data_IF_978775439919
#
_entry.id   IF_978775439919
#
_cell.length_a   1.000
_cell.length_b   1.000
_cell.length_c   1.000
_cell.angle_alpha   90.00
_cell.angle_beta   90.00
_cell.angle_gamma   90.00
#
_symmetry.space_group_name_H-M   'P 1'
#
loop_
_entity.id
_entity.type
_entity.pdbx_description
1 polymer ?
#
# COMPACT_ATOMS: atom_id res chain seq x y z
N UNK A 1 0.17 23.08 -23.96
CA UNK A 1 1.02 24.69 -24.21
C UNK A 1 1.39 24.59 -22.95
N UNK A 2 2.62 25.62 -22.39
CA UNK A 2 3.47 25.05 -21.03
C UNK A 2 2.65 25.48 -19.99
N UNK A 3 1.39 26.67 -19.93
CA UNK A 3 0.89 26.88 -18.84
C UNK A 3 0.09 25.95 -18.42
N UNK A 4 -0.67 24.97 -18.98
CA UNK A 4 -0.84 23.79 -18.49
C UNK A 4 -0.46 22.83 -17.75
N UNK A 5 1.23 22.42 -18.01
CA UNK A 5 1.72 21.58 -17.18
C UNK A 5 2.15 22.65 -15.88
N UNK A 6 2.69 23.84 -15.50
CA UNK A 6 2.65 24.64 -14.85
C UNK A 6 1.25 24.98 -14.14
N UNK A 7 0.06 25.06 -13.95
CA UNK A 7 -0.82 25.03 -13.44
C UNK A 7 -0.86 23.95 -12.69
N UNK A 8 -0.85 22.62 -13.54
CA UNK A 8 -0.81 21.00 -12.98
C UNK A 8 0.10 21.30 -11.79
N UNK A 9 1.50 21.26 -12.22
CA UNK A 9 2.82 21.27 -11.27
C UNK A 9 2.21 21.78 -9.54
N UNK A 10 2.15 23.49 -10.31
CA UNK A 10 1.97 24.29 -8.96
C UNK A 10 0.71 23.53 -8.37
N UNK A 11 -0.36 23.55 -8.51
CA UNK A 11 -1.80 22.51 -7.85
C UNK A 11 -1.27 21.45 -7.23
N UNK A 12 -0.57 20.55 -7.56
CA UNK A 12 -0.04 19.17 -7.04
C UNK A 12 1.05 20.03 -6.01
N UNK A 13 1.74 20.67 -6.26
CA UNK A 13 2.99 21.43 -4.69
C UNK A 13 1.88 21.91 -3.98
N UNK A 14 0.98 22.64 -4.14
CA UNK A 14 0.25 23.04 -2.88
C UNK A 14 -0.67 22.31 -2.41
N UNK A 15 -1.37 21.06 -3.01
CA UNK A 15 -2.36 20.45 -2.17
C UNK A 15 -1.41 19.17 -1.38
N UNK A 16 -0.27 18.79 -1.86
CA UNK A 16 0.71 17.87 -1.42
C UNK A 16 1.46 18.30 -0.54
N UNK A 17 2.21 19.64 -0.46
CA UNK A 17 3.08 20.32 0.43
C UNK A 17 4.51 19.26 0.59
N UNK A 18 4.74 18.53 -0.90
CA UNK A 18 6.22 17.86 -0.38
C UNK A 18 7.32 18.46 0.43
N UNK A 19 7.83 17.85 1.13
CA UNK A 19 8.59 18.12 1.87
C UNK A 19 9.95 18.90 1.25
N UNK A 20 10.22 18.50 0.24
CA UNK A 20 11.29 18.66 -0.65
C UNK A 20 10.46 19.43 -1.90
N UNK A 21 10.24 20.43 -1.90
CA UNK A 21 9.10 20.79 -3.03
C UNK A 21 10.01 21.20 -4.65
N UNK A 22 11.19 21.39 -4.50
CA UNK A 22 12.27 22.02 -6.08
C UNK A 22 12.63 20.83 -6.25
N UNK A 23 12.87 19.57 -5.30
CA UNK A 23 13.29 18.35 -6.23
C UNK A 23 12.06 17.52 -6.61
N UNK A 24 10.58 18.05 -6.32
CA UNK A 24 9.44 17.45 -6.42
C UNK A 24 8.82 18.44 -8.39
N UNK A 25 9.40 19.43 -8.32
CA UNK A 25 9.07 20.47 -9.53
C UNK A 25 9.99 19.94 -10.72
N UNK A 26 11.63 19.51 -10.43
CA UNK A 26 12.07 18.47 -11.17
C UNK A 26 11.85 17.64 -11.73
N UNK A 27 11.23 16.90 -10.91
CA UNK A 27 10.72 15.71 -11.15
C UNK A 27 9.21 15.88 -11.79
N UNK A 28 8.96 16.51 -11.30
CA UNK A 28 6.91 17.09 -12.42
C UNK A 28 7.78 17.21 -14.06
N UNK A 29 8.37 18.14 -14.16
CA UNK A 29 8.64 18.33 -15.45
C UNK A 29 9.89 17.54 -16.45
N UNK A 30 10.57 16.86 -15.75
CA UNK A 30 11.65 15.74 -15.96
C UNK A 30 10.23 14.40 -16.70
N UNK A 31 9.59 14.17 -15.73
CA UNK A 31 8.65 13.12 -16.20
C UNK A 31 7.16 13.66 -16.92
N UNK A 32 6.97 14.82 -17.59
CA UNK A 32 6.64 15.55 -18.56
C UNK A 32 7.17 15.50 -19.55
N UNK A 33 8.99 15.89 -19.91
CA UNK A 33 9.06 15.76 -20.82
C UNK A 33 9.61 14.44 -21.27
N UNK A 34 10.02 13.54 -20.22
CA UNK A 34 10.40 11.90 -21.27
C UNK A 34 9.54 11.31 -21.11
N UNK A 35 7.88 11.14 -21.38
CA UNK A 35 6.66 10.60 -21.47
C UNK A 35 6.76 9.75 -21.09
N UNK A 36 6.31 9.72 -19.83
CA UNK A 36 6.16 8.94 -18.68
C UNK A 36 4.38 8.25 -19.40
N UNK A 37 4.38 6.61 -19.23
CA UNK A 37 2.75 6.45 -19.35
C UNK A 37 1.75 6.90 -18.67
N UNK A 38 0.55 6.74 -19.10
CA UNK A 38 -0.73 7.23 -18.45
C UNK A 38 -0.53 6.13 -16.93
N UNK A 39 0.11 5.25 -16.69
CA UNK A 39 -0.12 4.03 -15.98
C UNK A 39 1.54 4.71 -15.06
N UNK A 40 2.05 5.29 -15.05
CA UNK A 40 3.72 5.72 -14.76
C UNK A 40 3.20 7.12 -13.79
N UNK A 41 2.61 7.90 -14.58
CA UNK A 41 1.81 8.85 -14.02
C UNK A 41 0.68 8.82 -12.78
N UNK A 42 0.14 8.11 -13.18
CA UNK A 42 -1.17 7.17 -12.06
C UNK A 42 -0.85 6.65 -10.68
N UNK A 43 0.59 6.22 -10.81
CA UNK A 43 1.09 5.62 -10.00
C UNK A 43 1.71 6.37 -8.99
N UNK A 44 2.10 7.29 -9.43
CA UNK A 44 2.66 8.73 -8.71
C UNK A 44 1.92 9.79 -8.19
N UNK A 45 1.01 10.20 -8.87
CA UNK A 45 0.13 10.59 -7.79
C UNK A 45 -0.37 10.04 -6.75
N UNK A 46 -0.87 8.33 -6.78
CA UNK A 46 -1.09 7.99 -5.36
C UNK A 46 -0.09 7.94 -4.81
N UNK A 47 1.35 7.41 -5.25
CA UNK A 47 2.28 7.98 -3.91
C UNK A 47 2.84 9.32 -3.91
N UNK A 48 2.09 10.30 -4.10
CA UNK A 48 2.72 11.92 -4.04
C UNK A 48 2.23 12.00 -2.59
N UNK A 49 1.38 11.49 -1.81
CA UNK A 49 1.01 11.87 -0.26
C UNK A 49 0.65 10.23 0.41
N UNK A 50 0.21 10.23 1.57
CA UNK A 50 0.17 9.39 2.78
C UNK A 50 -1.13 9.09 2.35
N UNK A 51 -1.80 7.91 2.52
CA UNK A 51 -3.41 7.77 2.40
C UNK A 51 -3.85 8.00 3.36
N UNK A 52 -3.34 8.79 5.03
CA UNK A 52 -3.60 9.46 5.90
C UNK A 52 -3.98 11.34 5.59
N UNK A 53 -3.67 11.49 4.98
CA UNK A 53 -3.35 13.22 4.76
C UNK A 53 -4.66 13.40 3.19
N UNK A 54 -5.51 14.58 3.75
CA UNK A 54 -6.29 14.93 3.07
C UNK A 54 -6.23 15.60 1.55
N UNK A 55 -5.44 15.30 0.70
CA UNK A 55 -5.05 15.68 -0.43
C UNK A 55 -5.32 14.04 -1.42
N UNK A 56 -5.00 12.62 -0.50
CA UNK A 56 -5.04 11.94 -0.81
C UNK A 56 -6.58 11.66 -2.02
N UNK A 57 -7.52 11.83 -1.56
CA UNK A 57 -8.26 11.70 -2.27
C UNK A 57 -8.34 11.93 -3.80
N UNK A 58 -8.01 13.58 -3.72
CA UNK A 58 -7.75 14.42 -4.88
C UNK A 58 -6.65 13.49 -5.61
N UNK A 59 -5.47 13.23 -5.13
CA UNK A 59 -4.39 12.41 -5.95
C UNK A 59 -5.28 11.14 -6.45
N UNK A 60 -5.95 10.26 -5.74
CA UNK A 60 -6.79 8.84 -5.99
C UNK A 60 -7.64 9.83 -7.44
N UNK A 61 -8.23 10.73 -6.83
CA UNK A 61 -8.98 11.09 -8.65
C UNK A 61 -8.44 11.61 -9.89
N UNK A 62 -7.31 11.57 -9.43
CA UNK A 62 -5.87 12.45 -10.73
C UNK A 62 -5.38 11.11 -11.57
N UNK A 63 -5.30 10.22 -10.34
CA UNK A 63 -4.89 8.64 -10.98
C UNK A 63 -6.06 8.61 -11.90
N UNK A 64 -7.16 7.72 -11.70
CA UNK A 64 -8.14 7.25 -12.23
C UNK A 64 -8.65 8.16 -13.37
N UNK A 65 -8.76 9.29 -13.43
CA UNK A 65 -9.13 10.31 -14.42
C UNK A 65 -7.78 9.88 -15.80
N UNK A 66 -6.65 10.55 -15.16
CA UNK A 66 -5.65 9.93 -16.26
C UNK A 66 -5.49 8.88 -17.32
N UNK A 67 -6.09 7.80 -16.20
CA UNK A 67 -6.09 6.35 -16.55
C UNK A 67 -7.33 6.34 -17.71
N UNK A 68 -8.34 6.71 -17.45
CA UNK A 68 -9.49 7.07 -18.08
C UNK A 68 -9.40 7.91 -19.38
N UNK A 69 -8.60 8.95 -19.51
CA UNK A 69 -8.60 9.63 -20.51
C UNK A 69 -7.71 9.09 -21.52
N UNK A 70 -6.94 8.10 -21.10
CA UNK A 70 -5.77 7.34 -21.62
C UNK A 70 -6.96 6.35 -22.58
N UNK A 71 -7.55 5.53 -21.65
CA UNK A 71 -8.14 4.58 -22.33
C UNK A 71 -9.24 5.06 -23.23
N UNK A 72 -9.96 6.26 -23.16
CA UNK A 72 -11.08 6.79 -23.92
C UNK A 72 -10.23 7.79 -25.76
N UNK A 73 -8.77 7.98 -25.27
CA UNK A 73 -8.21 8.09 -26.57
C UNK A 73 -8.13 7.06 -27.18
N UNK A 74 -7.70 5.76 -26.59
CA UNK A 74 -7.87 4.05 -27.43
C UNK A 74 -9.12 3.58 -27.54
N UNK A 75 -10.37 4.26 -27.99
CA UNK A 75 -12.14 4.01 -28.34
C UNK A 75 -12.46 3.36 -27.22
N UNK A 76 -11.71 3.22 -25.91
CA UNK A 76 -12.33 2.13 -24.68
C UNK A 76 -13.39 3.47 -24.33
N UNK A 77 -14.58 2.82 -23.49
CA UNK A 77 -15.69 3.33 -22.85
C UNK A 77 -15.00 3.41 -21.05
N UNK A 78 -14.46 4.13 -20.90
CA UNK A 78 -13.92 4.24 -19.50
C UNK A 78 -12.34 3.23 -19.23
N UNK A 79 -12.55 3.28 -17.46
CA UNK A 79 -11.53 2.34 -17.22
C UNK A 79 -11.40 0.80 -17.78
N UNK A 80 -10.84 0.37 -18.16
CA UNK A 80 -10.84 -1.23 -18.03
C UNK A 80 -10.24 -1.68 -17.01
N UNK A 81 -10.66 -3.24 -16.59
CA UNK A 81 -10.07 -4.43 -15.95
C UNK A 81 -8.80 -4.19 -16.31
N UNK A 82 -8.48 -4.88 -17.42
CA UNK A 82 -6.40 -4.76 -17.71
C UNK A 82 -5.66 -3.24 -17.25
N UNK A 83 -6.10 -2.27 -17.29
CA UNK A 83 -5.23 -1.41 -16.94
C UNK A 83 -5.34 -0.98 -15.41
N UNK A 84 -6.35 -1.36 -14.64
CA UNK A 84 -6.69 -1.39 -13.29
C UNK A 84 -5.96 -2.50 -13.22
N UNK A 85 -6.42 -3.90 -13.35
CA UNK A 85 -4.91 -4.79 -12.63
C UNK A 85 -3.50 -4.66 -13.01
N UNK A 86 -3.10 -3.44 -13.81
CA UNK A 86 -1.49 -3.43 -14.35
C UNK A 86 -1.53 -2.36 -13.23
N UNK A 87 -2.17 -1.69 -12.88
CA UNK A 87 -1.69 -0.11 -11.50
C UNK A 87 -1.94 -1.09 -10.63
N UNK A 88 -2.72 -2.28 -10.10
CA UNK A 88 -2.65 -2.89 -8.96
C UNK A 88 -1.50 -3.42 -8.53
N UNK A 89 -0.93 -4.46 -9.65
CA UNK A 89 0.17 -5.37 -9.56
C UNK A 89 1.23 -4.44 -9.54
N UNK A 90 1.64 -3.12 -10.09
CA UNK A 90 2.60 -1.99 -9.97
C UNK A 90 2.79 -1.60 -8.31
N UNK A 91 1.24 -1.42 -7.44
CA UNK A 91 1.54 -1.65 -5.98
C UNK A 91 1.97 -2.30 -5.64
N UNK A 92 2.11 -3.73 -5.98
CA UNK A 92 1.76 -4.65 -4.93
C UNK A 92 3.05 -5.67 -5.42
N UNK A 93 3.83 -4.77 -6.23
CA UNK A 93 4.99 -5.66 -6.73
C UNK A 93 6.31 -6.71 -5.90
N UNK A 94 6.52 -6.10 -4.46
CA UNK A 94 7.15 -6.81 -3.26
C UNK A 94 6.21 -7.31 -2.70
N UNK A 95 4.62 -7.52 -2.71
CA UNK A 95 4.05 -8.67 -2.01
C UNK A 95 4.18 -10.26 -2.22
N UNK A 96 3.82 -10.56 -1.41
CA UNK A 96 3.72 -12.47 -1.46
C UNK A 96 2.97 -12.69 -2.32
N UNK A 97 3.28 -13.87 -3.33
CA UNK A 97 2.43 -13.74 -4.38
C UNK A 97 1.12 -14.30 -3.50
N UNK A 98 1.25 -15.07 -2.51
CA UNK A 98 -0.01 -15.53 -2.16
C UNK A 98 -1.44 -14.08 -1.94
N UNK A 99 -0.67 -13.03 -1.45
CA UNK A 99 -1.70 -11.83 -1.69
C UNK A 99 -2.04 -11.52 -2.46
N UNK A 100 -0.81 -11.36 -3.30
CA UNK A 100 -1.65 -10.70 -4.70
C UNK A 100 -2.22 -11.49 -5.40
N UNK A 101 -2.17 -12.78 -5.27
CA UNK A 101 -3.51 -14.12 -6.17
C UNK A 101 -4.87 -13.45 -5.29
N UNK A 102 -4.56 -13.66 -3.93
CA UNK A 102 -5.92 -13.82 -3.51
C UNK A 102 -6.58 -12.35 -3.52
N UNK A 103 -5.72 -10.76 -3.47
CA UNK A 103 -6.10 -9.95 -4.33
C UNK A 103 -6.62 -9.66 -5.66
N UNK A 104 -5.95 -10.36 -6.34
CA UNK A 104 -5.98 -10.65 -8.17
C UNK A 104 -7.70 -10.95 -8.15
N UNK A 105 -8.04 -11.97 -7.00
CA UNK A 105 -9.50 -12.93 -6.89
C UNK A 105 -10.25 -11.59 -6.49
N UNK A 106 -10.39 -11.39 -5.73
CA UNK A 106 -11.35 -10.34 -5.27
C UNK A 106 -11.48 -9.53 -6.25
N UNK A 107 -10.53 -9.14 -6.77
CA UNK A 107 -10.78 -7.93 -7.59
C UNK A 107 -11.09 -8.52 -9.43
N UNK A 108 -11.48 -9.53 -9.30
CA UNK A 108 -11.47 -10.27 -10.81
C UNK A 108 -13.21 -9.79 -11.26
N UNK A 109 -12.22 -8.45 -12.17
CA UNK A 109 -14.00 -8.26 -13.07
C UNK A 109 -13.36 -8.76 -14.84
N UNK A 110 -14.56 -8.91 -15.11
CA UNK A 110 -14.24 -9.20 -16.47
C UNK A 110 -13.46 -7.69 -17.55
N UNK A 111 -12.85 -8.55 -17.88
CA UNK A 111 -11.86 -7.71 -18.66
C UNK A 111 -12.46 -6.37 -19.38
N UNK A 112 -13.46 -6.53 -19.72
CA UNK A 112 -14.49 -5.42 -20.52
C UNK A 112 -15.19 -4.70 -19.76
N UNK A 113 -15.55 -4.74 -18.24
CA UNK A 113 -16.19 -3.99 -17.59
C UNK A 113 -15.60 -2.71 -17.23
N UNK A 114 -16.04 -1.56 -17.66
CA UNK A 114 -15.84 -0.36 -17.06
C UNK A 114 -15.21 -0.15 -15.54
N UNK A 115 -14.34 -0.28 -15.04
CA UNK A 115 -14.06 0.22 -13.60
C UNK A 115 -14.51 1.69 -13.13
N UNK A 116 -15.41 1.62 -12.36
CA UNK A 116 -16.04 2.86 -11.77
C UNK A 116 -15.17 3.30 -10.19
N UNK A 117 -15.17 4.57 -10.02
CA UNK A 117 -14.14 5.41 -9.08
C UNK A 117 -14.20 4.50 -7.78
N UNK A 118 -15.26 4.51 -7.02
CA UNK A 118 -15.27 3.77 -5.98
C UNK A 118 -14.88 2.22 -5.87
N UNK A 119 -15.19 1.83 -6.77
CA UNK A 119 -14.06 0.47 -7.06
C UNK A 119 -12.12 0.63 -6.86
N UNK A 120 -12.00 1.60 -8.03
CA UNK A 120 -10.75 1.93 -8.26
C UNK A 120 -10.44 2.12 -6.83
N UNK A 121 -10.79 3.15 -5.74
CA UNK A 121 -10.27 4.24 -5.07
C UNK A 121 -10.00 3.01 -3.68
N UNK A 122 -11.21 1.87 -3.16
CA UNK A 122 -11.18 0.95 -2.58
C UNK A 122 -10.34 -0.10 -2.77
N UNK A 123 -9.68 -0.45 -3.68
CA UNK A 123 -8.82 -1.67 -4.23
C UNK A 123 -7.27 -0.83 -4.22
N UNK A 124 -7.10 0.77 -4.86
CA UNK A 124 -6.02 1.14 -4.24
C UNK A 124 -5.87 1.59 -3.02
N UNK A 125 -6.45 1.90 -2.09
CA UNK A 125 -6.41 1.77 -0.58
C UNK A 125 -6.43 0.51 0.12
N UNK A 126 -6.87 -0.92 -0.76
CA UNK A 126 -6.34 -1.99 -0.06
C UNK A 126 -5.28 -2.46 -0.19
N UNK A 127 -4.32 -1.72 -1.22
CA UNK A 127 -3.18 -2.21 -1.82
C UNK A 127 -2.30 -1.60 -0.74
N UNK A 128 -2.40 -0.08 -0.40
CA UNK A 128 -1.24 0.58 0.24
C UNK A 128 -1.87 0.30 1.91
N UNK A 129 -2.97 -0.22 2.27
CA UNK A 129 -3.29 -0.89 3.81
C UNK A 129 -2.34 -2.56 3.97
N UNK A 130 -2.18 -3.06 2.58
CA UNK A 130 -1.70 -4.36 2.56
C UNK A 130 -0.03 -3.97 2.94
N UNK A 131 0.46 -2.88 2.16
CA UNK A 131 1.79 -1.83 1.68
C UNK A 131 2.26 -1.85 3.48
N UNK A 132 1.38 -1.10 3.98
CA UNK A 132 1.67 -0.40 5.44
C UNK A 132 1.60 -1.96 6.60
N UNK A 133 0.84 -2.55 6.25
CA UNK A 133 0.49 -3.87 6.80
C UNK A 133 2.37 -4.78 7.42
N UNK A 134 2.47 -4.91 5.86
CA UNK A 134 3.99 -5.07 5.69
C UNK A 134 5.27 -4.90 6.19
N UNK A 135 5.10 -3.48 6.43
CA UNK A 135 6.05 -2.61 6.62
C UNK A 135 6.13 -3.03 8.11
N UNK A 136 4.95 -2.85 8.75
CA UNK A 136 4.63 -2.76 10.14
C UNK A 136 5.37 -4.25 10.54
N UNK A 137 5.04 -5.51 10.38
CA UNK A 137 4.93 -6.95 10.23
C UNK A 137 6.99 -6.99 10.76
N UNK A 138 7.01 -6.39 9.27
CA UNK A 138 8.52 -6.46 9.23
C UNK A 138 9.40 -5.55 9.95
N UNK A 139 9.25 -4.14 10.61
CA UNK A 139 9.96 -3.44 11.92
C UNK A 139 9.52 -4.65 13.20
N UNK A 140 7.98 -5.10 13.21
CA UNK A 140 7.50 -6.03 14.54
C UNK A 140 9.01 -7.32 14.29
N UNK A 141 8.97 -8.21 13.36
CA UNK A 141 10.05 -8.90 13.13
C UNK A 141 11.34 -9.12 13.35
N UNK A 142 11.80 -7.69 12.70
CA UNK A 142 12.97 -7.39 12.65
C UNK A 142 13.49 -6.87 14.17
N UNK A 143 12.65 -6.29 15.12
CA UNK A 143 12.76 -6.22 16.43
C UNK A 143 13.08 -7.57 17.08
N UNK A 144 12.52 -8.34 16.58
CA UNK A 144 12.49 -9.84 17.74
C UNK A 144 13.97 -10.44 16.99
N UNK A 145 14.05 -10.47 15.90
CA UNK A 145 15.10 -10.94 14.95
C UNK A 145 16.88 -10.13 15.29
N UNK A 146 17.19 -10.00 16.52
CA UNK A 146 18.17 -9.66 17.60
C UNK A 146 19.34 -9.99 16.54
N UNK A 147 19.38 -10.86 16.44
CA UNK A 147 20.19 -11.77 15.67
C UNK A 147 20.70 -11.75 14.27
N UNK A 148 19.76 -11.49 13.46
CA UNK A 148 19.27 -11.32 11.85
C UNK A 148 19.74 -12.85 11.28
N UNK A 149 19.02 -14.12 12.19
CA UNK A 149 18.76 -15.36 11.48
C UNK A 149 17.79 -15.13 10.73
N UNK A 150 17.02 -14.54 10.66
CA UNK A 150 15.67 -14.74 9.80
C UNK A 150 14.69 -15.52 9.88
N UNK A 151 15.35 -15.85 11.78
CA UNK A 151 14.33 -16.94 12.48
C UNK A 151 14.21 -16.43 13.80
N UNK A 152 12.81 -16.27 14.71
CA UNK A 152 12.51 -15.29 15.26
C UNK A 152 12.24 -16.72 17.09
N UNK A 153 13.06 -16.75 17.71
CA UNK A 153 11.95 -18.32 19.23
C UNK A 153 10.71 -17.38 19.62
N UNK A 154 10.03 -18.18 19.80
CA UNK A 154 8.74 -17.95 19.71
C UNK A 154 8.00 -17.31 21.13
N UNK A 155 8.73 -17.54 22.20
CA UNK A 155 9.01 -17.12 23.56
C UNK A 155 9.45 -15.85 23.39
N UNK A 156 10.46 -15.33 22.56
CA UNK A 156 10.96 -14.05 23.04
C UNK A 156 10.30 -12.77 21.80
N UNK A 157 9.61 -13.83 20.99
CA UNK A 157 8.87 -13.05 19.63
C UNK A 157 6.90 -12.38 20.54
N UNK A 158 6.62 -13.64 20.89
CA UNK A 158 5.31 -13.09 22.31
C UNK A 158 5.66 -12.07 22.99
N UNK A 159 7.04 -11.92 23.85
CA UNK A 159 7.26 -10.91 24.75
C UNK A 159 7.70 -10.05 24.57
N UNK A 160 7.67 -9.69 23.10
CA UNK A 160 8.03 -8.17 22.69
C UNK A 160 6.88 -7.88 22.44
N UNK A 161 6.28 -8.83 21.44
CA UNK A 161 4.48 -8.62 21.46
C UNK A 161 3.78 -7.96 22.32
N UNK A 162 4.17 -8.38 23.69
CA UNK A 162 3.47 -7.61 24.82
C UNK A 162 3.69 -7.00 24.90
N UNK A 163 4.93 -6.48 25.23
CA UNK A 163 5.91 -5.39 25.52
C UNK A 163 5.14 -3.48 25.13
N UNK A 164 5.28 -4.09 23.48
CA UNK A 164 5.07 -3.32 22.42
C UNK A 164 3.23 -2.77 22.86
N UNK A 165 2.71 -3.85 23.16
CA UNK A 165 0.93 -3.20 23.03
C UNK A 165 1.06 -2.62 24.65
N UNK A 166 1.70 -3.10 25.90
CA UNK A 166 1.48 -2.03 27.14
C UNK A 166 2.04 -1.01 26.95
N UNK A 167 3.08 -0.24 25.82
CA UNK A 167 3.18 1.24 25.17
C UNK A 167 2.83 1.81 24.67
N UNK A 168 1.72 1.37 23.71
CA UNK A 168 0.73 1.68 22.42
C UNK A 168 -0.64 2.15 23.53
N UNK A 169 -1.06 1.35 24.58
CA UNK A 169 -1.89 2.26 25.63
C UNK A 169 -1.75 3.59 26.75
N UNK A 170 -0.45 4.13 26.15
CA UNK A 170 -0.07 5.41 26.83
C UNK A 170 0.52 6.36 25.45
N UNK A 171 -0.22 5.76 24.45
CA UNK A 171 -0.22 7.40 23.17
C UNK A 171 -1.68 7.30 22.43
N UNK A 172 -2.34 7.09 23.32
CA UNK A 172 -3.81 7.34 22.75
C UNK A 172 -4.10 9.23 22.15
N UNK A 173 -3.16 9.52 20.87
CA UNK A 173 -3.18 10.79 20.34
C UNK A 173 -3.42 10.81 18.74
N UNK A 174 -4.91 10.92 18.61
CA UNK A 174 -5.18 11.15 16.98
C UNK A 174 -4.51 10.73 15.83
N UNK A 175 -4.98 9.78 15.47
CA UNK A 175 -5.15 9.57 13.84
C UNK A 175 -6.27 8.83 13.20
N UNK A 176 -7.46 9.74 13.22
CA UNK A 176 -8.79 9.07 12.63
C UNK A 176 -8.34 9.37 10.85
N UNK A 177 -8.05 7.79 10.61
CA UNK A 177 -7.55 7.86 9.18
C UNK A 177 -6.89 6.12 9.07
N UNK A 178 -7.92 5.14 9.40
CA UNK A 178 -8.10 3.85 8.78
C UNK A 178 -6.68 3.04 8.70
N UNK A 179 -6.05 3.13 10.03
CA UNK A 179 -4.72 2.41 9.93
C UNK A 179 -5.27 0.70 10.17
N UNK A 180 -4.39 0.02 9.79
CA UNK A 180 -4.85 -1.61 10.57
C UNK A 180 -4.13 -0.90 12.02
N UNK A 181 -5.38 -1.37 12.93
CA UNK A 181 -5.35 -1.44 14.20
C UNK A 181 -4.20 -2.70 14.47
N UNK A 182 -2.73 -1.76 15.05
CA UNK A 182 -1.78 -2.92 15.40
C UNK A 182 -2.55 -3.84 16.37
N UNK A 183 -3.10 -3.42 17.34
CA UNK A 183 -4.03 -4.66 18.31
C UNK A 183 -4.43 -6.05 17.07
N UNK A 184 -5.39 -5.35 15.70
CA UNK A 184 -5.36 -6.98 15.31
C UNK A 184 -4.59 -7.59 14.55
N UNK A 185 -3.41 -6.85 13.85
CA UNK A 185 -2.33 -7.81 13.69
C UNK A 185 -1.77 -8.32 14.81
N UNK A 186 -2.00 -7.99 15.68
CA UNK A 186 -1.22 -8.68 16.90
C UNK A 186 -2.00 -9.57 17.29
N UNK A 187 -3.03 -9.40 17.53
CA UNK A 187 -4.34 -10.48 17.51
C UNK A 187 -4.57 -11.71 16.52
N UNK A 188 -3.86 -11.23 15.09
CA UNK A 188 -4.33 -12.51 14.16
C UNK A 188 -2.36 -13.32 14.26
N UNK A 189 -1.99 -12.31 14.85
CA UNK A 189 -0.50 -13.17 14.98
C UNK A 189 -0.42 -13.73 16.20
N UNK A 190 -1.27 -13.66 17.48
CA UNK A 190 -1.55 -14.30 18.28
C UNK A 190 -1.97 -15.63 18.29
N UNK A 191 -2.99 -15.85 17.08
CA UNK A 191 -4.03 -16.82 17.02
C UNK A 191 -3.87 -17.60 16.04
N UNK A 192 -2.40 -17.19 15.02
CA UNK A 192 -2.17 -18.56 14.47
C UNK A 192 -0.44 -19.02 15.01
N UNK A 193 0.43 -18.12 15.72
CA UNK A 193 1.30 -18.38 16.41
C UNK A 193 0.60 -19.65 17.61
N UNK A 194 -0.22 -19.20 18.58
CA UNK A 194 -0.81 -20.18 19.54
C UNK A 194 -1.80 -21.61 18.79
N UNK A 195 -1.95 -21.70 17.34
CA UNK A 195 -2.47 -22.58 17.03
C UNK A 195 -0.92 -23.90 16.42
N UNK A 196 0.05 -23.04 16.23
CA UNK A 196 1.67 -23.92 15.98
C UNK A 196 2.28 -24.28 17.07
N UNK A 197 1.93 -24.24 18.41
CA UNK A 197 2.32 -24.57 19.34
C UNK A 197 1.72 -25.82 19.59
N UNK A 198 0.72 -26.17 19.38
CA UNK A 198 0.23 -27.40 19.42
C UNK A 198 0.87 -28.45 18.67
N UNK A 199 1.48 -28.58 18.67
CA UNK A 199 2.26 -29.64 17.65
C UNK A 199 3.68 -29.54 16.82
N UNK A 200 4.98 -28.09 16.89
CA UNK A 200 5.43 -28.61 16.65
C UNK A 200 7.01 -28.63 17.05
N UNK A 201 7.75 -29.44 16.31
CA UNK A 201 9.10 -29.89 17.03
C UNK A 201 10.10 -28.55 16.86
N UNK A 202 10.31 -27.42 16.20
CA UNK A 202 10.63 -25.98 15.81
C UNK A 202 9.88 -25.04 16.23
N UNK A 203 10.46 -24.46 17.39
CA UNK A 203 10.18 -23.31 17.94
C UNK A 203 10.17 -21.92 17.25
N UNK A 204 11.15 -21.96 16.11
CA UNK A 204 11.42 -20.77 15.37
C UNK A 204 10.50 -20.86 14.38
N UNK A 205 10.14 -19.66 14.47
CA UNK A 205 9.03 -19.02 13.31
C UNK A 205 9.95 -17.90 12.40
N UNK A 206 9.72 -18.39 11.18
CA UNK A 206 10.30 -17.40 9.99
C UNK A 206 9.47 -16.43 9.07
N UNK A 207 9.95 -15.45 8.70
CA UNK A 207 9.47 -14.23 8.63
C UNK A 207 8.19 -14.32 7.37
N UNK A 208 8.48 -15.48 6.67
CA UNK A 208 7.91 -16.05 5.51
C UNK A 208 6.53 -16.86 6.16
N UNK A 209 6.26 -17.70 7.24
CA UNK A 209 5.28 -18.41 8.15
C UNK A 209 4.58 -17.05 8.87
N UNK A 210 5.15 -16.03 9.48
CA UNK A 210 4.68 -15.16 10.38
C UNK A 210 3.70 -14.41 9.30
N UNK A 211 4.10 -14.01 8.10
CA UNK A 211 3.10 -13.21 7.20
C UNK A 211 1.90 -14.11 6.88
N UNK A 212 2.43 -15.53 6.14
CA UNK A 212 0.95 -16.26 5.70
C UNK A 212 0.41 -16.24 6.97
N UNK A 213 0.65 -16.50 8.33
CA UNK A 213 -0.11 -16.59 9.27
C UNK A 213 -1.03 -15.28 9.94
N UNK A 214 -0.45 -14.60 8.92
CA UNK A 214 -1.49 -12.89 9.81
C UNK A 214 -2.08 -12.15 8.63
N UNK A 215 -2.44 -12.86 7.10
CA UNK A 215 -3.13 -12.21 6.38
C UNK A 215 -4.09 -13.63 5.67
#
# INVERSE_FOLDING_TARGET
GVNVYLKDCMTLMLENRPEKPLEFIADYFNNALHGKSSMQRSYRYIRMTKRNRQAFMDNVASAYFTLVRHSEMQGQSGLTAAQYLSLVKLFCSDFPPEVIESLTKVMDKSSSEPISFSYFAAGINACLMYEEFFEHAEYIFNSCDVDAKGQVDYDMFISILRQMNQTSSDMEHESEGWTIPSQKLLESARAVLAARDRGAEDKNVTYKEFILAVV
#
